data_IF_168637612812
#
_entry.id   IF_168637612812
#
_cell.length_a   1.000
_cell.length_b   1.000
_cell.length_c   1.000
_cell.angle_alpha   90.00
_cell.angle_beta   90.00
_cell.angle_gamma   90.00
#
_symmetry.space_group_name_H-M   'P 1'
#
loop_
_entity.id
_entity.type
_entity.pdbx_description
1 polymer ?
#
# COMPACT_ATOMS: atom_id res chain seq x y z
N UNK A 1 -27.37 8.59 5.22
CA UNK A 1 -27.65 7.06 4.47
C UNK A 1 -28.64 6.00 4.69
N UNK A 2 -29.55 5.14 4.37
CA UNK A 2 -29.76 4.39 5.02
C UNK A 2 -29.37 2.94 4.45
N UNK A 3 -28.10 2.25 5.05
CA UNK A 3 -27.71 0.89 5.08
C UNK A 3 -29.15 -0.18 4.93
N UNK A 4 -28.88 -0.63 3.61
CA UNK A 4 -29.61 -1.55 4.04
C UNK A 4 -29.36 -2.89 4.25
N UNK A 5 -30.83 -4.33 4.19
CA UNK A 5 -30.47 -5.44 4.45
C UNK A 5 -29.32 -5.72 3.91
N UNK A 6 -29.58 -5.73 2.53
CA UNK A 6 -28.63 -6.03 1.91
C UNK A 6 -27.12 -5.63 2.05
N UNK A 7 -27.03 -3.91 2.15
CA UNK A 7 -25.44 -4.01 2.37
C UNK A 7 -25.09 -4.42 3.83
N UNK A 8 -26.09 -4.60 4.60
CA UNK A 8 -25.28 -5.42 5.61
C UNK A 8 -24.61 -6.36 5.60
N UNK A 9 -25.36 -7.57 5.02
CA UNK A 9 -25.45 -8.72 3.98
C UNK A 9 -24.07 -8.78 3.84
N UNK A 10 -23.58 -8.17 3.06
CA UNK A 10 -22.45 -7.84 2.44
C UNK A 10 -21.19 -7.58 2.55
N UNK A 11 -21.44 -6.71 4.22
CA UNK A 11 -20.29 -6.53 5.07
C UNK A 11 -19.97 -7.55 5.84
N UNK A 12 -20.87 -8.16 6.00
CA UNK A 12 -20.82 -9.53 7.52
C UNK A 12 -20.36 -10.76 6.67
N UNK A 13 -20.71 -10.70 4.84
CA UNK A 13 -20.29 -12.06 4.54
C UNK A 13 -18.60 -11.74 4.06
N UNK A 14 -18.41 -10.59 4.20
CA UNK A 14 -16.33 -10.19 3.79
C UNK A 14 -16.02 -10.45 5.17
N UNK A 15 -16.65 -9.95 5.78
CA UNK A 15 -15.68 -10.21 7.22
C UNK A 15 -15.60 -11.92 7.50
N UNK A 16 -16.90 -12.32 7.38
CA UNK A 16 -16.77 -13.95 7.55
C UNK A 16 -15.87 -14.95 6.31
N UNK A 17 -15.59 -14.37 5.69
CA UNK A 17 -14.84 -14.39 4.53
C UNK A 17 -13.23 -14.55 4.91
N UNK A 18 -13.04 -13.55 5.08
CA UNK A 18 -11.50 -12.69 6.21
C UNK A 18 -11.12 -14.10 7.11
N UNK A 19 -12.29 -13.85 7.86
CA UNK A 19 -12.00 -14.69 9.21
C UNK A 19 -11.49 -16.28 8.43
N UNK A 20 -12.44 -16.81 7.74
CA UNK A 20 -12.48 -17.96 6.88
C UNK A 20 -11.04 -18.57 6.60
N UNK A 21 -10.71 -17.77 5.40
CA UNK A 21 -9.16 -17.70 5.54
C UNK A 21 -7.95 -17.48 6.30
N UNK A 22 -8.15 -16.85 7.57
CA UNK A 22 -7.40 -16.82 8.88
C UNK A 22 -7.80 -18.44 9.12
N UNK A 23 -8.55 -18.89 9.41
CA UNK A 23 -8.57 -20.13 9.44
C UNK A 23 -8.25 -21.29 9.12
N UNK A 24 -8.36 -20.69 7.89
CA UNK A 24 -8.08 -22.42 6.62
C UNK A 24 -6.43 -21.84 6.67
N UNK A 25 -5.85 -20.88 6.96
CA UNK A 25 -4.35 -20.92 6.44
C UNK A 25 -3.40 -21.27 7.65
N UNK A 26 -3.85 -21.19 9.05
CA UNK A 26 -3.56 -21.57 10.34
C UNK A 26 -2.89 -22.74 10.94
N UNK A 27 -3.42 -23.75 10.19
CA UNK A 27 -2.40 -25.19 10.04
C UNK A 27 -1.37 -25.15 9.29
N UNK A 28 -1.04 -23.95 8.01
CA UNK A 28 0.12 -24.27 7.08
C UNK A 28 1.25 -23.03 8.27
N UNK A 29 0.48 -21.80 8.95
CA UNK A 29 1.18 -20.89 9.51
C UNK A 29 2.20 -21.32 10.98
N UNK A 30 1.43 -22.33 11.51
CA UNK A 30 2.09 -23.10 12.42
C UNK A 30 2.97 -24.14 12.00
N UNK A 31 3.25 -24.39 10.85
CA UNK A 31 4.33 -25.18 10.77
C UNK A 31 5.66 -25.01 10.94
N UNK A 32 6.25 -23.86 10.69
CA UNK A 32 7.47 -23.42 10.91
C UNK A 32 7.26 -21.71 10.61
N UNK A 33 8.90 -21.12 11.30
CA UNK A 33 8.90 -19.94 11.66
C UNK A 33 9.07 -19.36 9.98
N UNK A 34 9.66 -20.12 8.80
CA UNK A 34 9.40 -19.74 7.61
C UNK A 34 8.43 -19.75 6.53
N UNK A 35 7.11 -20.50 7.25
CA UNK A 35 6.09 -20.94 7.12
C UNK A 35 5.13 -19.71 7.54
N UNK A 36 5.39 -19.37 8.10
CA UNK A 36 4.81 -18.62 9.22
C UNK A 36 5.13 -16.55 8.49
N UNK A 37 6.42 -16.40 8.31
CA UNK A 37 6.80 -15.15 7.94
C UNK A 37 7.17 -15.08 6.67
N UNK A 38 7.33 -15.99 5.51
CA UNK A 38 7.65 -16.25 4.42
C UNK A 38 7.07 -16.77 3.16
N UNK A 39 6.05 -17.73 4.13
CA UNK A 39 5.25 -18.59 3.24
C UNK A 39 6.26 -19.85 2.91
N UNK A 40 7.08 -19.93 3.36
CA UNK A 40 7.83 -21.33 2.31
C UNK A 40 8.46 -20.86 1.51
N UNK A 41 8.93 -19.77 1.15
CA UNK A 41 9.09 -19.16 -0.23
C UNK A 41 8.96 -19.85 -1.30
N UNK A 42 7.64 -19.43 -1.26
CA UNK A 42 6.30 -20.11 -2.24
C UNK A 42 5.85 -19.55 -2.91
N UNK A 43 5.82 -18.25 -2.78
CA UNK A 43 4.66 -17.24 -3.67
C UNK A 43 4.93 -17.06 -4.72
N UNK A 44 4.20 -17.64 -6.04
CA UNK A 44 4.24 -16.87 -7.09
C UNK A 44 4.39 -15.39 -7.22
N UNK A 45 4.36 -15.24 -8.62
CA UNK A 45 4.92 -13.49 -8.73
C UNK A 45 3.43 -12.54 -8.84
N UNK A 46 2.75 -13.09 -9.20
CA UNK A 46 0.92 -12.76 -9.04
C UNK A 46 0.47 -12.55 -8.02
N UNK A 47 0.24 -13.42 -6.72
CA UNK A 47 -0.05 -13.05 -5.87
C UNK A 47 1.08 -11.86 -5.21
N UNK A 48 2.40 -12.26 -4.69
CA UNK A 48 3.10 -11.75 -4.12
C UNK A 48 3.09 -10.05 -4.73
N UNK A 49 3.37 -10.23 -5.91
CA UNK A 49 3.00 -8.49 -6.61
C UNK A 49 1.78 -8.28 -6.25
N UNK A 50 0.35 -8.69 -6.38
CA UNK A 50 -0.71 -7.99 -5.93
C UNK A 50 -0.86 -7.79 -4.36
N UNK A 51 -0.21 -8.92 -3.23
CA UNK A 51 -0.03 -8.32 -2.10
C UNK A 51 0.56 -7.24 -1.94
N UNK A 52 1.78 -6.52 -3.06
CA UNK A 52 2.44 -5.47 -2.52
C UNK A 52 1.70 -4.03 -2.74
N UNK A 53 0.82 -4.66 -4.16
CA UNK A 53 -0.04 -3.32 -4.76
C UNK A 53 -1.34 -3.22 -3.71
N UNK A 54 -1.81 -4.55 -3.30
CA UNK A 54 -2.82 -4.19 -2.18
C UNK A 54 -2.63 -3.36 -0.80
N UNK A 55 -1.45 -3.57 -0.38
CA UNK A 55 -0.92 -3.20 1.26
C UNK A 55 -0.61 -1.82 0.85
N UNK A 56 0.02 -1.00 -0.41
CA UNK A 56 -0.20 0.03 -0.90
C UNK A 56 -1.21 1.06 -0.40
N UNK A 57 -2.61 -0.16 -1.28
CA UNK A 57 -3.88 0.64 -1.22
C UNK A 57 -4.52 0.97 -0.05
N UNK A 58 -4.14 1.10 1.12
CA UNK A 58 -4.81 0.96 2.06
C UNK A 58 -5.61 2.36 2.39
N UNK A 59 -6.95 2.33 3.28
CA UNK A 59 -7.77 3.08 3.06
C UNK A 59 -7.64 3.84 3.03
N UNK A 60 -6.33 5.30 3.65
CA UNK A 60 -5.36 5.89 3.66
C UNK A 60 -5.55 6.23 2.05
N UNK A 61 -4.90 6.02 1.58
CA UNK A 61 -4.18 6.20 0.35
C UNK A 61 -5.77 6.74 -0.85
N UNK A 62 -6.46 6.39 -1.08
CA UNK A 62 -7.28 6.99 -1.83
C UNK A 62 -8.20 8.40 -1.46
N UNK A 63 -7.97 8.38 0.29
CA UNK A 63 -8.34 9.40 0.63
C UNK A 63 -7.19 10.40 0.36
N UNK A 64 -5.73 10.48 0.58
CA UNK A 64 -4.83 11.58 0.33
C UNK A 64 -5.18 11.56 -1.36
N UNK A 65 -5.24 10.51 -2.43
CA UNK A 65 -4.69 11.03 -3.70
C UNK A 65 -6.11 11.90 -4.12
N UNK A 66 -6.94 11.36 -3.79
CA UNK A 66 -8.18 12.58 -4.04
C UNK A 66 -7.99 13.58 -3.65
N UNK A 67 -7.82 13.99 -1.92
CA UNK A 67 -6.96 15.61 -1.38
C UNK A 67 -6.17 15.97 -2.50
N UNK A 68 -5.19 15.29 -3.06
CA UNK A 68 -4.20 15.74 -3.67
C UNK A 68 -4.44 16.53 -4.88
N UNK A 69 -5.53 15.74 -6.10
CA UNK A 69 -5.96 16.03 -7.25
C UNK A 69 -7.02 16.67 -6.84
N UNK A 70 -8.12 17.08 -5.75
CA UNK A 70 -8.92 18.03 -5.45
C UNK A 70 -8.05 19.86 -5.22
N UNK A 71 -7.16 19.57 -4.77
CA UNK A 71 -6.51 20.52 -3.98
C UNK A 71 -5.47 21.45 -5.38
N UNK A 72 -4.79 20.03 -5.67
CA UNK A 72 -3.49 20.55 -6.74
C UNK A 72 -3.68 19.91 -8.02
N UNK A 73 -4.80 19.40 -8.64
CA UNK A 73 -4.88 18.78 -9.96
C UNK A 73 -4.48 17.55 -10.32
N UNK A 74 -4.39 16.90 -11.11
CA UNK A 74 -3.33 15.79 -11.76
C UNK A 74 -2.00 15.58 -11.33
N UNK A 75 -1.51 17.24 -11.31
CA UNK A 75 0.05 17.58 -10.70
C UNK A 75 0.71 17.39 -9.66
N UNK A 76 -0.56 17.08 -8.84
CA UNK A 76 -0.27 16.80 -7.53
C UNK A 76 0.14 15.53 -7.60
N UNK A 77 -0.05 14.21 -7.98
CA UNK A 77 0.38 13.30 -8.08
C UNK A 77 1.97 13.00 -7.87
N UNK A 78 2.53 13.97 -8.51
CA UNK A 78 3.71 14.22 -8.63
C UNK A 78 4.52 13.94 -7.49
N UNK A 79 4.01 14.33 -6.34
CA UNK A 79 4.25 13.94 -4.95
C UNK A 79 4.55 12.96 -4.61
N UNK A 80 3.75 11.55 -5.25
CA UNK A 80 4.31 10.14 -5.06
C UNK A 80 4.64 9.32 -6.29
N UNK A 81 3.91 10.08 -7.57
CA UNK A 81 4.56 9.23 -8.69
C UNK A 81 5.95 9.23 -9.19
N UNK A 82 7.25 10.40 -8.31
CA UNK A 82 8.60 10.08 -8.56
C UNK A 82 8.38 9.00 -7.87
N UNK A 83 7.93 8.36 -7.09
CA UNK A 83 8.36 7.03 -6.32
C UNK A 83 8.67 5.93 -7.43
N UNK A 84 7.68 5.92 -8.51
CA UNK A 84 8.43 4.71 -9.69
C UNK A 84 9.93 4.82 -10.01
N UNK A 85 10.23 5.90 -9.59
CA UNK A 85 11.66 5.41 -10.29
C UNK A 85 12.55 4.45 -9.57
N UNK A 86 12.22 4.81 -7.97
CA UNK A 86 12.69 4.24 -6.93
C UNK A 86 12.32 2.49 -7.10
N UNK A 87 11.49 2.49 -7.33
CA UNK A 87 10.60 0.86 -7.89
C UNK A 87 10.91 0.61 -9.23
N UNK A 88 11.66 0.80 -10.18
CA UNK A 88 12.01 0.50 -11.34
C UNK A 88 13.16 -0.07 -10.77
N UNK A 89 14.35 0.93 -10.02
CA UNK A 89 15.39 0.09 -9.24
C UNK A 89 15.81 -0.67 -8.50
N UNK A 90 14.54 -0.74 -7.60
CA UNK A 90 14.02 -2.54 -6.81
C UNK A 90 13.47 -3.35 -7.96
N UNK A 91 13.15 -3.26 -9.12
CA UNK A 91 12.67 -4.41 -10.35
C UNK A 91 14.22 -4.43 -10.46
N UNK A 92 15.25 -3.92 -10.96
CA UNK A 92 16.09 -4.66 -11.89
C UNK A 92 17.21 -4.84 -11.35
N UNK A 93 17.46 -4.15 -10.29
CA UNK A 93 18.80 -4.43 -9.64
C UNK A 93 18.35 -5.53 -8.16
N UNK A 94 17.31 -5.24 -7.68
CA UNK A 94 17.66 -5.59 -6.42
C UNK A 94 16.26 -6.93 -6.45
N UNK A 95 15.38 -6.96 -6.94
CA UNK A 95 14.68 -7.95 -6.58
C UNK A 95 15.10 -9.41 -6.68
N UNK A 96 15.81 -9.40 -7.64
CA UNK A 96 16.24 -10.90 -7.66
C UNK A 96 17.72 -11.18 -6.15
N UNK A 97 18.45 -10.22 -6.03
CA UNK A 97 19.25 -9.85 -4.35
C UNK A 97 18.17 -10.21 -3.80
N UNK A 98 17.77 -9.58 -3.17
CA UNK A 98 16.85 -9.69 -2.30
C UNK A 98 16.25 -11.66 -2.20
N UNK A 99 15.80 -12.09 -3.25
CA UNK A 99 15.18 -13.62 -3.53
C UNK A 99 16.59 -14.56 -3.17
N UNK A 100 17.58 -13.88 -3.72
CA UNK A 100 19.24 -14.71 -3.07
C UNK A 100 19.53 -14.81 -2.17
N UNK A 101 19.44 -13.66 -1.19
CA UNK A 101 19.56 -13.66 0.11
C UNK A 101 19.24 -14.11 1.19
N UNK A 102 17.67 -15.07 0.85
CA UNK A 102 17.22 -16.21 1.66
C UNK A 102 17.13 -15.46 3.09
N UNK A 103 17.25 -14.16 3.64
CA UNK A 103 16.77 -13.51 4.74
C UNK A 103 14.93 -13.80 4.94
N UNK A 104 15.11 -13.88 6.88
CA UNK A 104 13.91 -13.52 6.81
C UNK A 104 13.13 -12.28 6.91
N UNK A 105 14.07 -11.13 7.14
CA UNK A 105 13.73 -9.52 7.50
C UNK A 105 14.63 -8.94 6.14
N UNK A 106 14.33 -7.79 6.47
CA UNK A 106 15.50 -6.49 5.67
C UNK A 106 16.45 -6.29 6.23
N UNK A 107 16.35 -6.08 7.54
CA UNK A 107 17.42 -5.66 8.91
C UNK A 107 18.46 -6.92 9.13
N UNK A 108 17.93 -8.06 8.49
CA UNK A 108 19.33 -8.98 8.86
C UNK A 108 20.08 -9.29 8.05
N UNK A 109 19.68 -8.57 6.81
CA UNK A 109 21.01 -8.29 5.59
C UNK A 109 21.97 -7.55 5.79
N UNK A 110 22.10 -6.71 6.82
CA UNK A 110 23.12 -6.00 7.94
C UNK A 110 23.66 -6.73 8.33
N UNK A 111 23.54 -7.64 8.97
CA UNK A 111 25.22 -8.15 9.65
C UNK A 111 25.22 -9.22 8.41
N UNK A 112 24.67 -9.34 7.56
CA UNK A 112 25.61 -10.32 6.27
C UNK A 112 26.38 -9.20 5.98
N UNK A 113 25.93 -7.73 5.75
CA UNK A 113 26.92 -7.20 4.96
C UNK A 113 28.13 -6.98 5.33
N UNK A 114 28.13 -6.68 6.92
CA UNK A 114 28.91 -5.83 7.60
C UNK A 114 29.56 -6.29 8.61
N UNK A 115 28.93 -7.51 9.10
CA UNK A 115 30.15 -8.19 9.85
C UNK A 115 30.05 -7.75 11.33
N UNK A 116 30.11 -8.49 12.13
CA UNK A 116 30.58 -7.80 13.93
C UNK A 116 29.54 -7.57 14.54
N UNK A 117 29.77 -7.04 15.87
CA UNK A 117 29.11 -6.44 17.02
C UNK A 117 28.26 -5.48 16.20
N UNK A 118 28.98 -3.79 15.92
CA UNK A 118 28.47 -2.75 15.21
C UNK A 118 27.27 -3.23 14.14
N UNK A 119 27.42 -4.17 13.43
CA UNK A 119 26.43 -4.62 12.62
C UNK A 119 25.14 -5.19 13.27
N UNK A 120 25.27 -5.92 14.01
CA UNK A 120 24.27 -6.23 15.00
C UNK A 120 23.93 -5.60 16.12
N UNK A 121 24.56 -4.37 16.18
CA UNK A 121 23.57 -3.31 17.42
C UNK A 121 23.07 -2.27 16.35
N UNK A 122 23.24 -2.00 14.91
CA UNK A 122 22.39 -1.52 13.79
C UNK A 122 21.24 -2.77 13.47
N UNK A 123 20.98 -3.50 13.10
CA UNK A 123 20.49 -4.37 12.90
C UNK A 123 19.20 -4.83 14.16
N UNK A 124 19.49 -4.68 15.38
CA UNK A 124 18.90 -4.16 16.41
C UNK A 124 17.87 -2.84 16.83
N UNK A 125 18.59 -2.33 16.83
CA UNK A 125 18.08 -0.80 16.25
C UNK A 125 17.14 -0.84 15.34
N UNK A 126 17.19 -0.84 14.16
CA UNK A 126 16.40 -0.78 13.00
C UNK A 126 15.67 -1.55 13.21
N UNK A 127 15.53 -2.37 14.03
CA UNK A 127 14.51 -3.27 13.73
C UNK A 127 13.26 -2.59 14.69
N UNK A 128 14.12 -2.33 16.09
CA UNK A 128 13.00 -1.93 17.32
C UNK A 128 12.34 -0.57 16.81
N UNK A 129 13.52 0.57 15.94
CA UNK A 129 12.74 1.63 15.44
C UNK A 129 12.12 1.11 14.31
N UNK A 130 11.67 0.41 13.14
CA UNK A 130 11.00 0.14 12.39
C UNK A 130 9.71 -0.21 12.64
N UNK A 131 9.88 -1.34 13.76
CA UNK A 131 8.43 -2.13 14.57
C UNK A 131 7.81 -1.33 14.78
N UNK A 132 8.52 -0.93 16.22
CA UNK A 132 7.50 -0.06 17.37
C UNK A 132 7.46 1.88 16.48
N UNK A 133 8.15 2.51 16.87
CA UNK A 133 7.75 4.08 16.49
C UNK A 133 7.20 4.35 15.12
N UNK A 134 7.37 3.85 13.67
CA UNK A 134 7.56 3.72 12.44
C UNK A 134 6.60 3.36 11.88
N UNK A 135 6.02 1.82 12.42
CA UNK A 135 4.68 1.07 12.65
C UNK A 135 4.00 1.68 13.30
N UNK A 136 4.04 2.10 14.40
CA UNK A 136 2.93 2.65 15.58
C UNK A 136 2.32 4.27 14.65
N UNK A 137 3.09 5.01 14.12
CA UNK A 137 2.75 6.11 13.24
C UNK A 137 1.92 5.80 12.16
N UNK A 138 2.18 4.97 11.28
CA UNK A 138 1.96 4.09 9.86
C UNK A 138 0.62 3.48 10.32
N UNK A 139 0.40 2.50 11.62
CA UNK A 139 -1.23 2.33 12.08
C UNK A 139 -1.90 3.39 12.41
N UNK A 140 -1.47 4.31 13.66
CA UNK A 140 -2.37 5.60 13.88
C UNK A 140 -3.23 5.98 12.44
N UNK A 141 -2.33 6.57 11.64
CA UNK A 141 -2.91 7.06 10.55
C UNK A 141 -3.96 6.65 9.64
N UNK A 142 -3.55 5.19 9.62
CA UNK A 142 -4.07 4.38 8.39
C UNK A 142 -5.67 4.22 9.32
N UNK A 143 -5.40 3.35 10.29
CA UNK A 143 -6.74 3.03 11.34
C UNK A 143 -7.59 4.27 11.47
N UNK A 144 -7.13 5.85 11.71
CA UNK A 144 -7.44 6.98 11.93
C UNK A 144 -8.47 7.23 10.54
N UNK A 145 -7.76 6.83 9.46
CA UNK A 145 -8.73 7.41 8.20
C UNK A 145 -9.91 5.85 7.92
N UNK A 146 -9.39 4.73 8.73
CA UNK A 146 -10.70 4.05 8.48
C UNK A 146 -11.44 4.33 9.38
N UNK A 147 -11.60 4.79 10.56
CA UNK A 147 -12.58 5.20 11.45
C UNK A 147 -13.66 6.46 11.30
N UNK A 148 -13.01 7.35 10.29
CA UNK A 148 -13.20 8.21 9.66
C UNK A 148 -14.35 7.75 8.51
N UNK A 149 -13.87 6.70 7.66
CA UNK A 149 -15.16 6.08 6.94
C UNK A 149 -15.95 5.68 7.32
N UNK A 150 -15.63 4.66 8.49
CA UNK A 150 -17.24 3.89 9.34
C UNK A 150 -17.73 4.98 9.96
N UNK A 151 -17.18 6.57 10.02
CA UNK A 151 -18.18 7.34 10.99
C UNK A 151 -18.81 8.20 10.25
N UNK A 152 -18.55 8.05 8.94
CA UNK A 152 -19.04 8.83 7.77
C UNK A 152 -20.16 7.74 7.30
N UNK A 153 -19.82 6.74 6.72
CA UNK A 153 -20.64 5.83 6.23
C UNK A 153 -21.80 5.28 7.18
N UNK A 154 -21.43 4.63 8.01
CA UNK A 154 -22.03 3.45 9.06
C UNK A 154 -22.67 3.96 10.75
N UNK A 155 -22.17 5.61 10.64
CA UNK A 155 -22.54 6.30 11.80
C UNK A 155 -21.62 5.90 12.96
N UNK A 156 -20.39 4.67 13.23
CA UNK A 156 -19.97 3.73 14.02
C UNK A 156 -18.91 5.22 14.67
N UNK A 157 -19.18 4.90 16.23
CA UNK A 157 -17.95 5.72 16.73
C UNK A 157 -16.62 5.43 16.86
N UNK A 158 -16.02 7.07 16.75
CA UNK A 158 -14.96 6.35 16.46
C UNK A 158 -13.57 5.18 17.16
N UNK A 159 -13.48 5.39 18.36
CA UNK A 159 -13.09 4.31 19.36
C UNK A 159 -13.62 3.03 18.76
N UNK A 160 -15.35 2.68 19.26
CA UNK A 160 -15.38 1.71 18.93
C UNK A 160 -14.84 1.16 17.12
N UNK A 161 -15.08 1.93 16.22
CA UNK A 161 -14.57 1.29 14.98
C UNK A 161 -13.13 1.04 15.07
N UNK A 162 -12.56 1.76 15.32
CA UNK A 162 -11.09 1.29 15.93
C UNK A 162 -10.53 0.23 16.82
N UNK A 163 -11.96 -0.57 17.63
CA UNK A 163 -11.73 -1.87 18.36
C UNK A 163 -12.05 -3.09 17.33
N UNK A 164 -12.97 -2.48 16.49
CA UNK A 164 -13.48 -3.68 15.98
C UNK A 164 -12.59 -3.88 15.09
N UNK A 165 -11.72 -2.73 14.07
CA UNK A 165 -10.84 -2.94 12.94
C UNK A 165 -9.51 -3.59 13.48
N UNK A 166 -9.15 -3.28 14.47
CA UNK A 166 -8.05 -4.06 14.99
C UNK A 166 -8.10 -5.22 15.50
N UNK A 167 -9.08 -5.93 16.33
CA UNK A 167 -9.57 -6.78 16.84
C UNK A 167 -9.57 -7.98 15.60
N UNK A 168 -10.01 -7.31 14.22
CA UNK A 168 -10.54 -8.29 13.18
C UNK A 168 -9.41 -8.33 12.80
N UNK A 169 -8.32 -7.45 12.07
CA UNK A 169 -7.53 -7.29 11.47
C UNK A 169 -6.27 -8.30 12.18
N UNK A 170 -6.09 -7.95 13.48
CA UNK A 170 -5.51 -8.81 14.08
C UNK A 170 -5.65 -10.35 14.56
N UNK A 171 -6.88 -11.15 14.39
CA UNK A 171 -7.49 -12.41 14.68
C UNK A 171 -6.79 -12.95 13.60
N UNK A 172 -7.36 -12.30 12.32
CA UNK A 172 -7.01 -13.03 11.00
C UNK A 172 -5.62 -13.59 10.59
N UNK A 173 -4.98 -12.04 10.96
CA UNK A 173 -3.94 -12.09 10.68
C UNK A 173 -2.57 -12.76 11.50
N UNK A 174 -2.87 -12.77 12.84
CA UNK A 174 -2.14 -13.41 13.74
C UNK A 174 -2.51 -15.11 13.12
N UNK A 175 -3.50 -15.41 13.06
CA UNK A 175 -4.00 -17.01 12.66
C UNK A 175 -3.05 -17.39 11.90
N UNK A 176 -2.90 -16.58 10.47
CA UNK A 176 -2.86 -17.21 9.43
C UNK A 176 -1.52 -17.03 8.45
N UNK A 177 -0.77 -16.25 9.06
CA UNK A 177 0.57 -15.99 8.85
C UNK A 177 0.94 -15.38 7.07
N UNK A 178 1.82 -15.14 6.15
CA UNK A 178 1.63 -14.00 5.25
C UNK A 178 0.76 -14.99 4.22
N UNK A 179 0.76 -16.61 4.52
CA UNK A 179 -0.14 -17.25 3.20
C UNK A 179 -1.36 -16.74 3.43
N UNK A 180 -1.64 -16.25 4.21
CA UNK A 180 -3.26 -15.72 4.42
C UNK A 180 -3.48 -14.31 4.34
N UNK A 181 -2.40 -13.81 4.85
CA UNK A 181 -2.19 -12.30 4.56
C UNK A 181 -2.23 -12.02 2.74
N UNK A 182 -1.43 -12.33 1.91
CA UNK A 182 -1.27 -12.38 0.52
C UNK A 182 -2.67 -13.13 -0.10
N UNK A 183 -3.17 -13.94 0.54
CA UNK A 183 -4.37 -14.54 -0.05
C UNK A 183 -6.09 -13.47 0.18
N UNK A 184 -5.64 -13.07 1.31
CA UNK A 184 -6.74 -11.81 2.15
C UNK A 184 -6.30 -10.76 1.04
N UNK A 185 -5.59 -10.19 0.76
CA UNK A 185 -4.79 -9.16 -0.50
C UNK A 185 -5.15 -9.31 -1.37
N UNK A 186 -5.30 -10.63 -2.07
CA UNK A 186 -5.48 -10.91 -3.76
C UNK A 186 -6.83 -10.58 -3.55
N UNK A 187 -7.28 -10.87 -2.64
CA UNK A 187 -9.04 -11.05 -2.98
C UNK A 187 -9.64 -9.39 -3.11
N UNK A 188 -9.18 -9.15 -1.35
CA UNK A 188 -9.45 -7.51 -1.28
C UNK A 188 -8.66 -6.24 -2.74
N UNK A 189 -7.91 -6.47 -3.30
CA UNK A 189 -7.15 -5.62 -4.34
C UNK A 189 -8.40 -5.92 -5.75
N UNK A 190 -8.87 -7.40 -6.11
CA UNK A 190 -9.87 -6.69 -6.76
C UNK A 190 -11.15 -6.77 -6.29
N UNK A 191 -11.66 -6.76 -5.08
CA UNK A 191 -12.74 -5.72 -4.62
C UNK A 191 -12.66 -4.26 -4.27
N UNK A 192 -11.44 -4.28 -4.09
CA UNK A 192 -11.29 -2.74 -3.94
C UNK A 192 -10.89 -2.01 -5.35
N UNK A 193 -10.43 -2.31 -6.52
CA UNK A 193 -10.03 -1.84 -7.78
C UNK A 193 -11.62 -2.37 -8.74
N UNK A 194 -12.66 -3.14 -8.34
CA UNK A 194 -13.89 -3.21 -8.85
C UNK A 194 -14.43 -1.90 -8.74
N UNK A 195 -14.68 -1.79 -7.09
CA UNK A 195 -15.55 -0.92 -6.16
C UNK A 195 -14.88 1.00 -6.54
N UNK A 196 -13.43 0.93 -7.13
CA UNK A 196 -12.81 2.02 -7.44
C UNK A 196 -13.44 2.37 -9.22
N UNK A 197 -13.18 1.68 -9.81
CA UNK A 197 -13.58 1.75 -11.18
C UNK A 197 -15.26 2.09 -11.21
N UNK A 198 -16.35 1.69 -10.14
CA UNK A 198 -17.43 1.59 -10.52
C UNK A 198 -18.06 2.85 -9.75
N UNK A 199 -16.94 3.43 -8.74
CA UNK A 199 -17.27 5.15 -8.37
C UNK A 199 -17.14 5.49 -8.91
N UNK A 200 -15.71 5.91 -10.01
CA UNK A 200 -15.47 6.66 -11.07
C UNK A 200 -16.23 6.67 -12.35
N UNK A 201 -16.78 5.22 -12.76
CA UNK A 201 -17.82 5.29 -13.78
C UNK A 201 -18.98 6.23 -13.29
N UNK A 202 -19.55 6.08 -11.98
CA UNK A 202 -20.84 6.10 -11.55
C UNK A 202 -20.82 8.00 -11.58
N UNK A 203 -19.74 8.21 -10.80
CA UNK A 203 -19.14 9.69 -10.81
C UNK A 203 -19.21 10.56 -11.89
N UNK A 204 -18.43 9.92 -13.20
CA UNK A 204 -18.19 10.48 -14.13
C UNK A 204 -19.90 10.75 -14.99
N UNK A 205 -20.67 10.02 -14.61
CA UNK A 205 -21.98 9.87 -14.94
C UNK A 205 -23.12 10.75 -14.51
N UNK A 206 -22.58 10.87 -13.18
CA UNK A 206 -23.41 12.06 -12.34
C UNK A 206 -23.09 13.49 -12.80
N UNK A 207 -21.79 13.75 -13.45
CA UNK A 207 -21.47 15.13 -13.84
C UNK A 207 -21.38 15.17 -15.67
N UNK A 208 -22.48 14.51 -15.68
CA UNK A 208 -22.53 14.34 -17.44
C UNK A 208 -21.33 14.16 -18.29
N UNK A 209 -20.80 13.33 -18.21
CA UNK A 209 -19.47 12.51 -18.30
C UNK A 209 -18.10 13.37 -18.72
N UNK A 210 -17.58 13.42 -19.86
CA UNK A 210 -15.95 14.06 -19.77
C UNK A 210 -16.34 15.50 -19.61
N UNK A 211 -17.29 15.96 -21.07
CA UNK A 211 -17.70 17.06 -21.36
C UNK A 211 -18.11 17.67 -19.95
N UNK A 212 -19.46 17.33 -19.13
CA UNK A 212 -19.67 17.92 -17.94
C UNK A 212 -18.73 17.86 -16.63
N UNK A 213 -18.12 17.20 -17.16
CA UNK A 213 -16.54 17.14 -15.75
C UNK A 213 -15.76 18.56 -16.21
N UNK A 214 -15.24 18.49 -17.63
CA UNK A 214 -14.55 19.97 -17.93
C UNK A 214 -14.86 21.70 -17.73
N UNK A 215 -16.63 21.49 -17.59
CA UNK A 215 -17.05 22.67 -17.65
C UNK A 215 -17.51 22.78 -15.62
N UNK A 216 -17.68 21.44 -14.98
CA UNK A 216 -17.99 22.16 -13.67
C UNK A 216 -16.44 22.25 -12.89
N UNK A 217 -15.37 21.68 -13.55
CA UNK A 217 -14.16 21.79 -13.22
C UNK A 217 -13.76 23.91 -13.23
N UNK A 218 -13.81 24.07 -14.71
CA UNK A 218 -13.88 25.26 -15.04
C UNK A 218 -14.86 26.34 -14.12
N UNK A 219 -15.98 26.04 -13.81
CA UNK A 219 -16.41 26.72 -12.65
C UNK A 219 -16.11 26.45 -10.96
N UNK A 220 -15.79 25.45 -10.82
CA UNK A 220 -15.04 25.42 -9.81
C UNK A 220 -13.91 26.25 -9.51
N UNK A 221 -12.64 26.03 -10.45
CA UNK A 221 -11.40 26.27 -10.20
C UNK A 221 -11.04 27.53 -11.48
N UNK A 222 -11.69 27.80 -11.79
CA UNK A 222 -11.72 29.16 -13.02
C UNK A 222 -10.49 28.53 -13.96
N UNK A 223 -9.85 27.79 -13.70
CA UNK A 223 -8.43 26.74 -15.02
C UNK A 223 -8.66 25.69 -14.97
N UNK A 224 -9.29 25.09 -15.76
CA UNK A 224 -9.54 23.78 -16.32
C UNK A 224 -7.93 23.13 -16.80
N UNK A 225 -7.41 24.05 -17.52
CA UNK A 225 -6.66 23.28 -17.87
C UNK A 225 -4.86 23.45 -16.89
N UNK A 226 -5.46 24.02 -16.04
CA UNK A 226 -4.18 23.78 -14.70
C UNK A 226 -4.36 22.85 -13.73
N UNK A 227 -6.09 22.42 -13.88
CA UNK A 227 -6.24 21.36 -12.75
C UNK A 227 -5.90 19.61 -13.64
N UNK A 228 -6.28 19.51 -15.15
CA UNK A 228 -5.79 18.68 -15.75
C UNK A 228 -4.19 18.64 -16.26
N UNK A 229 -3.52 19.68 -15.71
CA UNK A 229 -2.40 19.53 -16.35
C UNK A 229 -1.36 18.33 -16.06
N UNK A 230 -0.79 17.76 -16.36
CA UNK A 230 -0.05 16.85 -16.24
C UNK A 230 1.01 16.81 -15.07
N UNK A 231 1.91 17.67 -15.75
CA UNK A 231 3.07 18.78 -14.88
C UNK A 231 2.64 20.16 -14.30
N UNK A 232 3.59 20.70 -13.47
CA UNK A 232 3.03 21.45 -12.50
C UNK A 232 3.13 22.55 -13.87
N UNK A 233 2.57 23.71 -13.70
CA UNK A 233 2.71 24.84 -15.12
C UNK A 233 4.14 25.59 -14.19
N UNK A 234 4.72 26.55 -15.11
CA UNK A 234 5.47 27.37 -15.18
C UNK A 234 5.01 28.35 -14.29
N UNK A 235 5.21 29.08 -12.77
CA UNK A 235 4.55 29.84 -12.06
C UNK A 235 3.95 29.13 -11.24
N UNK A 236 3.64 27.86 -10.55
CA UNK A 236 2.80 27.25 -9.88
C UNK A 236 3.41 27.67 -8.52
N UNK A 237 2.32 27.43 -7.61
CA UNK A 237 2.68 28.38 -6.34
C UNK A 237 3.10 27.46 -5.05
N UNK A 238 2.54 26.34 -5.18
CA UNK A 238 2.68 25.21 -4.34
C UNK A 238 3.57 23.95 -4.80
N UNK A 239 3.64 23.96 -6.21
CA UNK A 239 5.20 23.41 -6.86
C UNK A 239 5.71 23.92 -7.86
N UNK A 240 6.65 25.06 -7.71
CA UNK A 240 7.43 25.88 -8.49
C UNK A 240 8.09 24.30 -9.23
N UNK A 241 8.78 24.74 -10.30
CA UNK A 241 9.87 23.93 -11.21
C UNK A 241 10.79 23.32 -10.35
N UNK A 242 11.29 24.14 -9.89
CA UNK A 242 12.43 23.56 -8.84
C UNK A 242 11.84 22.24 -8.26
N UNK A 243 11.17 22.46 -6.95
CA UNK A 243 10.51 21.85 -6.52
C UNK A 243 10.43 20.30 -7.67
N UNK A 244 9.71 20.11 -7.82
CA UNK A 244 9.23 19.51 -9.32
C UNK A 244 10.59 18.47 -9.78
N UNK A 245 11.52 19.23 -10.05
CA UNK A 245 12.74 18.87 -10.49
C UNK A 245 13.71 18.33 -9.38
N UNK A 246 13.53 18.51 -7.90
CA UNK A 246 13.71 17.88 -6.31
C UNK A 246 13.36 16.97 -6.55
N UNK A 247 11.61 16.40 -6.94
CA UNK A 247 10.64 14.99 -6.81
C UNK A 247 11.61 14.17 -7.96
N UNK A 248 11.60 14.74 -9.07
CA UNK A 248 11.86 13.55 -10.39
C UNK A 248 13.79 13.19 -9.60
N UNK A 249 14.66 14.52 -9.30
CA UNK A 249 15.83 14.14 -9.39
C UNK A 249 16.72 13.43 -7.95
N UNK A 250 15.71 14.19 -6.85
CA UNK A 250 16.48 13.63 -5.58
C UNK A 250 15.42 12.66 -4.89
N UNK A 251 14.55 13.64 -4.71
CA UNK A 251 13.15 12.97 -3.35
C UNK A 251 13.26 11.01 -3.54
N UNK A 252 12.90 11.01 -4.77
CA UNK A 252 12.99 9.12 -5.17
C UNK A 252 14.01 8.35 -4.37
N UNK A 253 15.09 8.76 -4.51
CA UNK A 253 16.72 7.94 -3.69
C UNK A 253 16.66 8.40 -2.47
N UNK A 254 16.48 9.86 -1.93
CA UNK A 254 17.11 10.35 -0.92
C UNK A 254 16.19 9.85 0.18
N UNK A 255 14.96 9.64 -0.12
CA UNK A 255 13.70 9.58 0.82
C UNK A 255 13.70 8.28 1.06
N UNK A 256 12.93 8.04 2.79
CA UNK A 256 13.06 6.52 2.91
C UNK A 256 11.14 6.80 3.09
N UNK A 257 10.52 5.59 2.43
CA UNK A 257 9.21 5.55 2.22
C UNK A 257 8.53 4.00 2.35
N UNK A 258 7.99 3.86 2.78
CA UNK A 258 8.05 2.26 2.81
C UNK A 258 7.10 1.56 1.85
N UNK A 259 7.84 0.79 0.84
CA UNK A 259 7.46 0.27 -0.72
C UNK A 259 7.82 1.41 -1.81
N UNK A 260 8.62 2.18 -0.89
CA UNK A 260 9.03 2.99 -2.32
C UNK A 260 10.51 3.57 -1.73
N UNK A 261 11.44 2.38 -1.20
CA UNK A 261 12.92 2.99 -1.13
C UNK A 261 13.96 2.32 -1.89
N UNK A 262 14.74 2.61 -3.03
CA UNK A 262 15.16 2.27 -4.26
C UNK A 262 16.14 0.84 -4.15
N UNK A 263 16.33 0.38 -2.59
CA UNK A 263 16.82 -0.81 -2.69
C UNK A 263 15.64 -2.06 -2.38
N UNK A 264 14.57 -1.34 -2.51
CA UNK A 264 13.37 -2.24 -1.98
C UNK A 264 13.74 -3.02 -0.55
N UNK A 265 12.49 -2.50 0.32
CA UNK A 265 12.45 -3.11 1.86
C UNK A 265 11.03 -2.75 2.34
N UNK A 266 11.14 -3.36 3.63
CA UNK A 266 9.60 -2.96 4.25
C UNK A 266 8.72 -4.63 4.10
N UNK A 267 7.72 -3.91 3.62
CA UNK A 267 6.69 -5.62 3.39
C UNK A 267 7.04 -5.54 1.76
N UNK A 268 7.79 -5.34 1.01
CA UNK A 268 7.86 -5.49 -0.60
C UNK A 268 9.27 -6.46 -0.56
N UNK A 269 10.53 -5.77 0.40
CA UNK A 269 11.18 -6.93 0.35
C UNK A 269 10.69 -8.10 1.15
N UNK A 270 9.88 -8.46 1.86
CA UNK A 270 9.37 -9.53 2.42
C UNK A 270 8.61 -10.50 1.16
N UNK A 271 7.97 -9.62 0.87
CA UNK A 271 7.27 -10.51 -0.94
C UNK A 271 8.02 -10.83 -2.03
N UNK A 272 9.09 -10.15 -2.07
CA UNK A 272 10.41 -10.34 -2.67
C UNK A 272 11.25 -11.96 -2.35
N UNK A 273 11.77 -11.82 -1.00
CA UNK A 273 12.33 -13.02 -0.58
C UNK A 273 11.78 -14.37 0.02
N UNK A 274 9.96 -14.01 -0.12
CA UNK A 274 9.17 -14.98 -0.10
C UNK A 274 8.33 -15.48 -1.21
N UNK A 275 9.40 -14.94 -2.25
CA UNK A 275 8.99 -15.49 -3.39
C UNK A 275 9.50 -17.02 -3.91
N UNK A 276 8.71 -17.81 -4.98
CA UNK A 276 9.36 -18.91 -5.20
C UNK A 276 10.84 -18.83 -5.77
N UNK A 277 11.66 -17.93 -6.34
CA UNK A 277 12.51 -18.05 -7.09
C UNK A 277 12.76 -16.64 -7.00
N UNK A 278 14.19 -16.13 -7.77
CA UNK A 278 14.16 -14.75 -8.02
C UNK A 278 13.80 -14.17 -9.22
N UNK A 279 12.77 -15.53 -10.82
CA UNK A 279 12.10 -14.94 -11.32
C UNK A 279 10.87 -14.03 -11.20
N UNK A 280 10.52 -14.95 -10.03
CA UNK A 280 9.14 -14.76 -8.72
C UNK A 280 9.21 -13.70 -8.70
N UNK A 281 10.42 -13.45 -8.01
CA UNK A 281 10.47 -12.17 -6.93
C UNK A 281 10.77 -10.96 -8.11
N UNK A 282 11.04 -10.84 -9.04
CA UNK A 282 11.68 -9.88 -10.49
C UNK A 282 10.10 -9.62 -10.80
N UNK A 283 9.53 -10.54 -10.94
CA UNK A 283 8.02 -10.45 -11.16
C UNK A 283 7.18 -9.68 -10.82
N UNK A 284 7.00 -10.33 -9.33
CA UNK A 284 6.22 -9.52 -8.56
C UNK A 284 6.75 -8.23 -8.39
N UNK A 285 8.03 -7.31 -8.60
CA UNK A 285 7.98 -6.29 -8.32
C UNK A 285 7.57 -5.68 -9.45
N UNK A 286 8.04 -5.99 -10.32
CA UNK A 286 7.67 -5.87 -11.71
C UNK A 286 5.62 -5.30 -11.94
N UNK A 287 5.36 -6.26 -11.28
CA UNK A 287 3.95 -6.09 -11.47
C UNK A 287 3.07 -5.03 -10.39
N UNK A 288 4.14 -4.97 -9.62
CA UNK A 288 3.70 -3.68 -8.17
C UNK A 288 3.88 -2.24 -8.72
N UNK A 289 4.54 -2.29 -9.54
CA UNK A 289 5.11 -0.87 -10.47
C UNK A 289 4.65 -0.38 -11.80
#
# INVERSE_FOLDING_TARGET
MQITVLDGAILLAYFVFVIFIGLKFRGRAGQSISEYFVSGRSLPWWIAGTSMVATTFAADTPLAVTGLVAHHGVAGNWLWWNMVFSGLLTVFLFARLWRRSEVLTDVEFVEIRYSGQPAAILRGFRALYLALPINSIIMGWVTLAMAKILGITLGIDKWIGVVICVAITFSYSFLSGLWGVVITDFIQFFLAIIGTLALAILGLEAVGGISGLKLQLGQIYGDTANILAFTPRVGSVWMPVTTFLVYIGINWWATWYPGAEPGGGGYIAQRMFSSKNEKHALGATLWFN
#
